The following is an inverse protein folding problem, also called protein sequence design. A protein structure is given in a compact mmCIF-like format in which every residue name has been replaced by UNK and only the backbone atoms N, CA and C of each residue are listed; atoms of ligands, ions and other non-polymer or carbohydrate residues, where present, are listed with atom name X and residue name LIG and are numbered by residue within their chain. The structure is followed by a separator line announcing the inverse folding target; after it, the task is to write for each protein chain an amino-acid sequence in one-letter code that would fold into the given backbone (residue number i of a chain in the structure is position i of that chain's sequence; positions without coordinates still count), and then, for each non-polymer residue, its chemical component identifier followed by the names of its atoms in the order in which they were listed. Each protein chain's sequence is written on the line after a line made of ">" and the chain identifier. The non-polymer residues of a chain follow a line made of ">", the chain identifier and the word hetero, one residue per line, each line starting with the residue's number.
data_IF_138842363357
#
_entry.id   IF_138842363357
#
_cell.length_a   1.000
_cell.length_b   1.000
_cell.length_c   1.000
_cell.angle_alpha   90.00
_cell.angle_beta   90.00
_cell.angle_gamma   90.00
#
_symmetry.space_group_name_H-M   'P 1'
#
loop_
_entity.id
_entity.type
_entity.pdbx_description
1 polymer ?
#
# COMPACT_ATOMS: atom_id res chain seq x y z
N UNK A 1 -11.14 16.86 -19.28
CA UNK A 1 -10.64 16.07 -18.25
C UNK A 1 -9.17 16.31 -18.93
N UNK A 2 -8.21 16.39 -17.98
CA UNK A 2 -7.08 16.81 -18.80
C UNK A 2 -6.78 15.19 -19.02
N UNK A 3 -5.78 15.24 -20.36
CA UNK A 3 -5.06 14.18 -20.42
C UNK A 3 -3.44 14.05 -19.76
N UNK A 4 -3.29 15.42 -19.29
CA UNK A 4 -2.31 15.44 -18.65
C UNK A 4 -1.36 14.57 -17.52
N UNK A 5 -0.52 14.37 -17.85
CA UNK A 5 0.31 13.41 -16.34
C UNK A 5 0.74 14.14 -14.90
N UNK A 6 0.40 13.74 -14.10
CA UNK A 6 0.52 14.68 -12.92
C UNK A 6 2.15 14.39 -12.41
N UNK A 7 2.81 15.19 -12.42
CA UNK A 7 4.45 15.30 -11.89
C UNK A 7 5.19 16.07 -11.14
N UNK A 8 6.45 15.98 -10.81
CA UNK A 8 6.68 16.46 -9.23
C UNK A 8 5.84 17.52 -8.52
N UNK A 9 6.15 19.21 -9.95
CA UNK A 9 5.38 19.99 -9.70
C UNK A 9 3.73 20.38 -9.24
N UNK A 10 3.06 19.27 -9.31
CA UNK A 10 1.87 19.16 -8.90
C UNK A 10 1.92 18.83 -8.02
N UNK A 11 2.35 17.77 -6.84
CA UNK A 11 2.41 17.56 -5.74
C UNK A 11 2.38 18.65 -4.83
N UNK A 12 1.20 18.39 -4.38
CA UNK A 12 0.99 19.49 -2.87
C UNK A 12 1.46 18.64 -1.24
N UNK A 13 2.24 19.27 -0.79
CA UNK A 13 2.66 18.64 0.60
C UNK A 13 0.74 18.91 1.54
N UNK A 14 0.53 17.76 1.99
CA UNK A 14 -0.70 17.45 2.78
C UNK A 14 -1.81 17.29 1.87
N UNK A 15 -1.73 17.05 0.78
CA UNK A 15 -2.85 16.71 0.09
C UNK A 15 -3.01 15.23 0.62
N UNK A 16 -4.16 15.20 0.69
CA UNK A 16 -4.98 13.86 0.87
C UNK A 16 -5.57 12.89 0.13
N UNK A 17 -5.50 11.50 -0.20
CA UNK A 17 -6.61 10.96 -1.16
C UNK A 17 -6.88 9.70 -0.29
N UNK A 18 -7.81 8.67 -1.01
CA UNK A 18 -8.44 7.94 -0.58
C UNK A 18 -9.09 6.92 -1.59
N UNK A 19 -8.97 5.80 -1.56
CA UNK A 19 -8.58 5.14 -2.99
C UNK A 19 -8.67 3.16 -1.78
N UNK A 20 -9.48 2.42 -3.21
CA UNK A 20 -9.00 0.98 -3.64
C UNK A 20 -10.59 0.65 -2.43
N UNK A 21 -10.56 -0.67 -3.18
CA UNK A 21 -11.46 -1.63 -2.35
C UNK A 21 -11.01 -2.79 -2.84
N UNK A 22 -9.86 -3.40 -2.00
CA UNK A 22 -9.89 -5.13 -1.82
C UNK A 22 -9.72 -6.08 -1.01
N UNK A 23 -11.16 -6.97 -1.45
CA UNK A 23 -11.24 -8.35 -0.68
C UNK A 23 -10.50 -9.12 -1.12
N UNK A 24 -10.10 -9.63 0.43
CA UNK A 24 -9.29 -11.14 0.85
C UNK A 24 -9.99 -11.75 0.70
N UNK A 25 -9.65 -12.73 -0.33
CA UNK A 25 -10.28 -13.85 -0.54
C UNK A 25 -9.37 -15.23 0.47
N UNK A 26 -10.34 -16.16 0.73
CA UNK A 26 -9.36 -16.87 1.18
C UNK A 26 -8.63 -18.31 0.84
N UNK A 27 -9.29 -17.73 -0.72
CA UNK A 27 -8.16 -18.86 -1.84
C UNK A 27 -7.00 -17.97 -1.76
N UNK A 28 -7.13 -16.48 -1.57
CA UNK A 28 -5.71 -15.93 -2.22
C UNK A 28 -4.72 -15.56 -0.93
N UNK A 29 -5.23 -15.83 0.23
CA UNK A 29 -4.51 -15.83 1.44
C UNK A 29 -3.73 -17.15 1.47
N UNK A 30 -4.52 -18.44 1.34
CA UNK A 30 -3.61 -19.55 1.46
C UNK A 30 -2.46 -19.84 -0.07
N UNK A 31 -3.14 -19.10 -0.85
CA UNK A 31 -2.04 -19.25 -2.30
C UNK A 31 -0.91 -18.00 -1.47
N UNK A 32 -1.45 -17.33 -1.72
CA UNK A 32 0.18 -16.39 -1.18
C UNK A 32 1.05 -16.52 0.17
N UNK A 33 0.10 -17.55 0.88
CA UNK A 33 1.24 -18.08 2.28
C UNK A 33 2.01 -19.34 1.44
N UNK A 34 1.19 -20.35 0.71
CA UNK A 34 1.78 -21.36 0.55
C UNK A 34 3.26 -21.06 -0.40
N UNK A 35 3.30 -19.27 -1.05
CA UNK A 35 4.37 -19.46 -1.74
C UNK A 35 5.32 -19.05 -1.26
N UNK A 36 4.62 -17.59 -0.34
CA UNK A 36 5.85 -16.93 -0.11
C UNK A 36 6.10 -17.11 1.55
N UNK A 37 4.73 -17.18 2.60
CA UNK A 37 5.10 -17.43 4.02
C UNK A 37 4.30 -18.65 4.70
N UNK A 38 4.78 -19.79 4.09
CA UNK A 38 3.90 -20.66 4.68
C UNK A 38 4.26 -21.20 6.21
N UNK A 39 4.04 -20.09 7.09
CA UNK A 39 3.74 -20.56 8.45
C UNK A 39 2.47 -20.90 9.04
N UNK A 40 2.23 -22.14 9.71
CA UNK A 40 1.31 -22.48 9.91
C UNK A 40 -0.01 -21.86 10.43
N UNK A 41 -0.19 -20.69 10.79
CA UNK A 41 -1.08 -19.82 11.35
C UNK A 41 -1.90 -19.13 10.14
N UNK A 42 -0.93 -19.42 9.00
CA UNK A 42 -1.57 -18.74 7.59
C UNK A 42 -2.09 -19.56 6.72
N UNK A 43 -1.65 -21.14 7.03
CA UNK A 43 -2.47 -22.14 6.84
C UNK A 43 -3.39 -22.96 6.50
N UNK A 44 -3.80 -22.85 8.55
CA UNK A 44 -4.67 -23.65 8.90
C UNK A 44 -5.26 -23.14 10.22
N UNK A 45 -6.56 -22.88 10.26
CA UNK A 45 -7.72 -22.52 10.94
C UNK A 45 -7.30 -23.22 12.32
N UNK A 46 -7.26 -24.45 12.29
CA UNK A 46 -6.88 -25.03 13.22
C UNK A 46 -5.40 -25.32 14.14
N UNK A 47 -4.47 -24.44 13.45
CA UNK A 47 -3.35 -24.15 13.92
C UNK A 47 -3.57 -22.87 14.65
N UNK A 48 -4.10 -21.62 13.78
CA UNK A 48 -4.52 -20.37 14.23
C UNK A 48 -5.11 -20.36 15.05
N UNK A 49 -5.98 -21.45 15.52
CA UNK A 49 -6.74 -21.13 16.70
C UNK A 49 -6.30 -21.60 17.94
N UNK A 50 -4.63 -21.63 18.45
CA UNK A 50 -3.85 -21.46 19.01
C UNK A 50 -3.09 -20.67 19.65
N UNK A 51 -3.63 -19.60 18.80
CA UNK A 51 -2.68 -18.38 18.61
C UNK A 51 -3.62 -17.39 18.57
N UNK A 52 -2.23 -15.90 18.90
CA UNK A 52 -3.12 -14.89 19.40
C UNK A 52 -4.31 -14.21 18.08
N UNK A 53 -4.29 -15.04 16.87
CA UNK A 53 -4.60 -14.76 15.79
C UNK A 53 -6.48 -14.80 15.69
N UNK A 54 -6.11 -16.47 16.03
CA UNK A 54 -7.48 -17.40 16.56
C UNK A 54 -8.10 -17.62 15.23
N UNK A 55 -7.58 -17.41 13.94
CA UNK A 55 -8.24 -18.14 12.71
C UNK A 55 -7.06 -17.31 11.49
N UNK A 56 -7.41 -18.08 10.43
CA UNK A 56 -6.14 -17.66 9.58
C UNK A 56 -6.39 -16.40 9.23
N UNK A 57 -4.69 -15.79 9.64
CA UNK A 57 -4.95 -14.14 8.81
C UNK A 57 -3.90 -14.32 7.55
N UNK A 58 -4.23 -12.92 7.09
CA UNK A 58 -3.25 -13.11 5.67
C UNK A 58 -1.79 -12.40 5.86
N UNK A 59 -0.45 -13.02 5.43
CA UNK A 59 0.52 -12.75 5.57
C UNK A 59 0.64 -11.32 5.44
N UNK A 60 1.32 -10.38 6.51
CA UNK A 60 1.77 -8.60 6.62
C UNK A 60 2.56 -8.66 4.97
N UNK A 61 3.18 -9.44 4.62
CA UNK A 61 3.48 -9.18 3.12
C UNK A 61 2.44 -9.36 1.93
N UNK A 62 1.16 -10.36 2.05
CA UNK A 62 0.21 -10.24 1.57
C UNK A 62 -0.26 -9.01 2.05
N UNK A 63 -0.79 -8.19 2.96
CA UNK A 63 -1.62 -7.28 2.95
C UNK A 63 -0.64 -5.97 2.50
N UNK A 64 0.79 -5.75 2.24
CA UNK A 64 1.12 -5.24 1.72
C UNK A 64 1.08 -5.23 -0.25
N UNK A 65 1.01 -6.23 -0.15
CA UNK A 65 0.85 -6.58 -2.01
C UNK A 65 -0.58 -6.48 -2.05
N UNK A 66 -1.19 -6.47 -1.47
CA UNK A 66 -2.94 -6.06 -1.87
C UNK A 66 -3.17 -4.22 -1.57
N UNK A 67 -2.10 -3.29 -1.01
CA UNK A 67 -2.07 -2.05 -0.74
C UNK A 67 -1.33 -1.77 -2.33
N UNK A 68 -0.35 -2.75 -2.43
CA UNK A 68 0.61 -2.07 -3.69
C UNK A 68 -0.58 -2.14 -5.19
N UNK A 69 -1.27 -3.22 -4.97
CA UNK A 69 -2.27 -3.56 -6.53
C UNK A 69 -3.34 -1.80 -6.41
N UNK A 70 -4.00 -1.96 -4.93
CA UNK A 70 -4.72 -0.60 -5.02
C UNK A 70 -4.30 0.78 -5.08
N UNK A 71 -2.65 1.14 -4.61
CA UNK A 71 -1.89 2.06 -5.06
C UNK A 71 -1.49 2.08 -6.52
N UNK A 72 -1.33 1.11 -7.27
CA UNK A 72 -0.97 0.82 -8.45
C UNK A 72 -2.19 1.20 -9.23
N UNK A 73 -3.31 0.98 -9.14
CA UNK A 73 -4.61 1.34 -9.95
C UNK A 73 -4.95 2.94 -9.62
N UNK A 74 -4.52 3.52 -8.27
CA UNK A 74 -5.14 5.10 -8.45
C UNK A 74 -4.49 5.61 -9.10
N UNK A 75 -2.52 4.95 -9.38
CA UNK A 75 -1.69 5.83 -9.85
C UNK A 75 -1.95 6.04 -11.08
N UNK A 76 -2.32 4.98 -11.38
CA UNK A 76 -2.82 4.94 -13.34
C UNK A 76 -4.22 5.70 -13.80
N UNK A 77 -5.24 5.41 -12.57
CA UNK A 77 -6.24 6.24 -12.87
C UNK A 77 -5.99 8.05 -12.58
N UNK A 78 -4.91 8.39 -11.56
CA UNK A 78 -4.38 9.64 -11.95
C UNK A 78 -3.40 10.22 -12.97
N UNK A 79 -3.12 9.03 -13.40
CA UNK A 79 -1.70 9.20 -14.60
C UNK A 79 -0.92 10.03 -13.93
N UNK A 80 0.04 9.69 -12.89
CA UNK A 80 0.90 10.16 -12.12
C UNK A 80 2.35 9.41 -12.91
N UNK A 81 3.48 10.51 -13.17
CA UNK A 81 4.32 10.25 -13.76
C UNK A 81 5.27 9.66 -12.73
N UNK A 82 4.91 8.26 -12.55
CA UNK A 82 5.59 7.51 -11.49
C UNK A 82 6.84 6.80 -12.31
N UNK A 83 7.76 6.69 -11.29
CA UNK A 83 9.05 6.24 -11.31
C UNK A 83 9.78 5.30 -10.36
N UNK A 84 8.88 4.79 -9.63
CA UNK A 84 8.63 3.86 -8.47
C UNK A 84 9.28 3.84 -7.43
N UNK A 85 9.84 3.15 -6.61
CA UNK A 85 10.00 3.51 -4.92
C UNK A 85 11.51 2.65 -4.76
N UNK A 86 12.26 3.23 -3.86
CA UNK A 86 13.09 2.90 -3.36
C UNK A 86 13.06 2.26 -2.09
N UNK A 87 11.87 2.53 -1.35
CA UNK A 87 11.62 1.58 -0.10
C UNK A 87 10.37 2.41 0.65
N UNK A 88 10.26 1.45 1.93
CA UNK A 88 9.35 2.43 3.01
C UNK A 88 10.48 2.24 4.54
N UNK A 89 9.48 3.08 4.61
CA UNK A 89 9.46 3.49 6.37
C UNK A 89 8.37 3.42 6.93
N UNK A 90 8.72 2.73 8.35
CA UNK A 90 7.98 2.73 9.69
C UNK A 90 6.77 1.86 8.96
N UNK A 91 7.08 0.59 8.38
CA UNK A 91 5.70 -0.53 8.17
C UNK A 91 5.21 -0.40 9.42
N UNK A 92 4.33 -0.77 10.07
CA UNK A 92 3.52 -1.48 10.92
C UNK A 92 2.00 -2.24 10.50
N UNK A 93 2.27 -3.51 10.99
CA UNK A 93 0.97 -4.47 10.83
C UNK A 93 0.44 -4.31 12.26
N UNK A 94 -0.99 -3.42 12.51
CA UNK A 94 -1.57 -3.06 13.73
C UNK A 94 -2.57 -4.20 14.17
N UNK A 95 -3.32 -4.76 12.93
CA UNK A 95 -3.65 -5.55 13.29
C UNK A 95 -3.89 -6.91 12.38
N UNK A 96 -4.64 -7.66 12.26
CA UNK A 96 -4.54 -9.45 11.42
C UNK A 96 -5.74 -8.90 10.68
N UNK A 97 -5.35 -9.29 9.36
CA UNK A 97 -6.05 -9.21 8.04
C UNK A 97 -6.35 -10.69 8.08
N UNK A 98 -7.97 -10.35 7.83
CA UNK A 98 -8.79 -11.80 7.54
C UNK A 98 -9.62 -12.29 6.67
N UNK A 99 -9.44 -13.51 6.17
CA UNK A 99 -10.46 -13.93 4.79
C UNK A 99 -11.65 -13.21 4.93
N UNK A 100 -11.94 -12.25 3.94
CA UNK A 100 -13.32 -11.65 3.94
C UNK A 100 -13.32 -10.51 4.22
N UNK A 101 -11.84 -9.66 4.76
CA UNK A 101 -12.35 -8.69 5.09
C UNK A 101 -12.07 -7.29 3.72
N UNK A 102 -12.27 -6.32 3.34
CA UNK A 102 -12.22 -5.34 2.88
C UNK A 102 -11.51 -4.02 2.76
N UNK A 103 -10.53 -4.01 2.25
CA UNK A 103 -9.40 -2.75 2.53
C UNK A 103 -9.64 -1.87 1.70
N UNK A 104 -9.27 -0.53 2.21
CA UNK A 104 -9.08 0.30 1.69
C UNK A 104 -7.97 1.40 2.50
N UNK A 105 -7.62 2.39 1.45
CA UNK A 105 -6.29 2.87 1.35
C UNK A 105 -6.67 4.41 1.37
N UNK A 106 -6.10 5.34 2.96
CA UNK A 106 -5.58 6.86 2.91
C UNK A 106 -4.24 6.91 2.72
N UNK A 107 -4.27 8.32 2.34
CA UNK A 107 -2.32 8.41 1.69
C UNK A 107 -2.67 9.90 2.04
N UNK A 108 -1.45 10.62 2.54
CA UNK A 108 -1.10 11.98 2.80
C UNK A 108 0.23 11.88 2.14
N UNK A 109 0.42 13.17 1.24
CA UNK A 109 2.06 13.65 0.65
C UNK A 109 2.74 14.26 2.03
N UNK A 110 3.46 13.57 2.57
CA UNK A 110 4.06 14.63 3.97
C UNK A 110 5.06 15.19 2.92
N UNK A 111 5.97 15.57 2.06
CA UNK A 111 7.23 16.23 1.48
C UNK A 111 8.03 15.75 0.23
N UNK A 112 7.88 16.65 -0.34
CA UNK A 112 8.96 16.45 -1.61
C UNK A 112 10.13 17.20 -1.65
N UNK A 113 11.21 16.58 -2.65
CA UNK A 113 12.54 16.77 -2.53
C UNK A 113 12.93 16.77 -3.81
N UNK A 114 13.61 17.90 -4.88
CA UNK A 114 13.92 17.50 -5.83
C UNK A 114 15.27 16.67 -5.90
N UNK A 115 15.48 15.81 -7.06
CA UNK A 115 16.67 15.13 -7.07
C UNK A 115 17.93 16.04 -7.40
N UNK A 116 19.10 16.15 -6.62
CA UNK A 116 20.51 17.05 -6.61
C UNK A 116 21.55 16.79 -7.85
N UNK A 117 21.16 15.22 -8.46
CA UNK A 117 21.66 14.68 -9.07
C UNK A 117 21.01 14.41 -10.58
N UNK A 118 19.69 14.75 -10.83
CA UNK A 118 18.70 13.99 -11.72
C UNK A 118 17.51 15.31 -11.77
N UNK A 119 18.09 15.72 -12.71
CA UNK A 119 16.95 17.28 -12.98
C UNK A 119 15.70 16.71 -13.26
N UNK A 120 15.40 15.38 -14.00
CA UNK A 120 14.24 14.70 -15.07
C UNK A 120 13.39 14.06 -13.04
N UNK A 121 13.47 14.39 -11.88
CA UNK A 121 13.40 13.42 -10.78
C UNK A 121 13.41 14.13 -9.85
N UNK A 122 12.04 13.98 -9.06
CA UNK A 122 12.29 14.12 -7.89
C UNK A 122 11.32 13.18 -6.72
N UNK A 123 11.86 13.18 -5.62
CA UNK A 123 11.19 12.00 -4.36
C UNK A 123 9.93 12.78 -4.08
N UNK A 124 9.08 12.06 -2.84
CA UNK A 124 7.73 12.46 -2.63
C UNK A 124 7.87 11.25 -0.89
N UNK A 125 7.34 12.11 -0.04
CA UNK A 125 7.15 10.78 1.14
C UNK A 125 5.64 11.32 0.91
N UNK A 126 5.23 9.62 1.62
CA UNK A 126 3.73 10.00 1.87
C UNK A 126 3.23 8.61 2.86
N UNK A 127 2.27 9.50 4.14
CA UNK A 127 1.90 8.12 4.56
C UNK A 127 0.78 7.91 4.03
N UNK A 128 0.70 5.97 4.31
CA UNK A 128 -0.29 5.60 4.24
C UNK A 128 -1.10 4.39 5.33
N UNK A 129 -2.90 4.89 5.24
CA UNK A 129 -3.03 4.12 6.44
C UNK A 129 -4.49 2.99 5.77
N UNK A 130 -4.27 1.91 6.04
CA UNK A 130 -5.11 1.07 5.87
C UNK A 130 -6.19 0.45 6.30
N UNK A 131 -7.38 0.63 6.25
CA UNK A 131 -8.59 0.11 6.86
C UNK A 131 -9.40 -0.84 6.56
N UNK A 132 -9.91 -2.12 7.02
CA UNK A 132 -10.85 -2.67 7.02
C UNK A 132 -12.35 -2.05 6.95
N UNK A 133 -13.44 -3.35 6.49
CA UNK A 133 -14.82 -2.38 6.29
C UNK A 133 -15.29 -2.00 7.34
N UNK A 134 -14.80 -2.71 8.89
CA UNK A 134 -15.04 -1.68 9.43
C UNK A 134 -14.56 -0.51 10.23
N UNK A 135 -13.96 0.20 9.47
CA UNK A 135 -13.34 1.35 9.51
C UNK A 135 -11.74 0.96 10.38
N UNK A 136 -11.72 -0.16 10.81
CA UNK A 136 -10.38 -0.70 11.79
C UNK A 136 -8.97 -0.53 10.78
N UNK A 137 -8.06 0.59 11.51
CA UNK A 137 -7.08 0.70 11.17
C UNK A 137 -5.74 -0.26 11.38
N UNK A 138 -5.74 -1.29 9.75
CA UNK A 138 -4.83 -2.68 10.12
C UNK A 138 -3.30 -2.38 9.85
N UNK A 139 -3.03 -1.57 9.17
CA UNK A 139 -1.51 -1.55 8.87
C UNK A 139 -1.21 0.38 8.46
N UNK A 140 -0.26 0.39 8.73
CA UNK A 140 0.53 2.01 8.16
C UNK A 140 1.59 1.77 7.86
N UNK A 141 2.41 2.64 6.72
CA UNK A 141 3.71 2.79 6.76
C UNK A 141 3.77 4.55 5.93
N UNK A 142 5.09 4.73 5.49
CA UNK A 142 5.32 5.57 5.03
C UNK A 142 6.26 5.20 3.68
N UNK A 143 5.73 5.73 2.85
CA UNK A 143 6.46 5.42 1.38
C UNK A 143 7.22 6.53 0.49
N UNK A 144 8.06 6.19 0.24
CA UNK A 144 9.34 7.15 -0.82
C UNK A 144 8.87 6.43 -2.34
N UNK A 145 8.29 7.81 -2.85
CA UNK A 145 8.13 7.52 -4.35
C UNK A 145 9.09 8.76 -5.24
N UNK A 146 9.56 8.21 -6.14
CA UNK A 146 10.39 8.78 -7.48
C UNK A 146 9.45 8.90 -8.41
N UNK A 147 9.24 10.87 -9.17
CA UNK A 147 8.31 10.70 -9.97
C UNK A 147 9.20 12.01 -10.90
N UNK A 148 8.69 12.12 -12.10
CA UNK A 148 9.06 12.89 -13.16
C UNK A 148 8.92 14.09 -12.63
N UNK A 149 9.88 15.14 -12.80
CA UNK A 149 9.48 16.75 -13.31
C UNK A 149 8.68 16.98 -14.82
N UNK A 150 8.45 18.15 -15.13
CA UNK A 150 7.67 18.48 -16.06
C UNK A 150 8.72 18.71 -17.24
N UNK A 151 9.84 18.66 -16.71
CA UNK A 151 11.40 18.76 -17.55
C UNK A 151 11.70 19.66 -18.25
N UNK A 152 12.86 19.70 -18.03
CA UNK A 152 13.66 20.86 -19.04
C UNK A 152 15.19 19.70 -19.45
#
# INVERSE_FOLDING_TARGET
>A
MSDELVYFEDLEDGSTASFGRYEDTREEVLEFAAKYDPQPFHLSDEFAATTHFGRISASGWHTCAMVMRMMVDNLNERKQAGLGSPGLDELRWLKPVYPGDTLRVETEVLDKTPSRSRPEMGSFRSAARVYNQDDVLVATMKSIGLIRTRGN
#
